data_IF_157589364823
#
_entry.id   IF_157589364823
#
_cell.length_a   1.000
_cell.length_b   1.000
_cell.length_c   1.000
_cell.angle_alpha   90.00
_cell.angle_beta   90.00
_cell.angle_gamma   90.00
#
_symmetry.space_group_name_H-M   'P 1'
#
loop_
_entity.id
_entity.type
_entity.pdbx_description
1 polymer ?
#
# COMPACT_ATOMS: atom_id res chain seq x y z
N UNK A 1 13.02 1.02 -28.15
CA UNK A 1 12.44 1.24 -26.50
C UNK A 1 12.33 -0.70 -26.36
N UNK A 2 13.35 -0.55 -25.27
CA UNK A 2 13.34 -1.96 -25.18
C UNK A 2 12.31 -1.78 -23.34
N UNK A 3 11.43 -3.16 -23.25
CA UNK A 3 10.54 -3.32 -22.58
C UNK A 3 11.07 -4.46 -21.22
N UNK A 4 11.90 -4.36 -20.45
CA UNK A 4 12.25 -4.68 -19.50
C UNK A 4 11.57 -5.43 -18.84
N UNK A 5 10.49 -6.82 -18.33
CA UNK A 5 9.59 -7.48 -17.69
C UNK A 5 10.67 -7.87 -16.58
N UNK A 6 10.91 -7.33 -15.22
CA UNK A 6 11.35 -8.14 -14.63
C UNK A 6 11.08 -8.95 -13.71
N UNK A 7 10.33 -10.11 -13.49
CA UNK A 7 9.81 -11.04 -12.56
C UNK A 7 10.46 -11.28 -11.23
N UNK A 8 10.29 -10.67 -10.12
CA UNK A 8 10.89 -11.20 -8.84
C UNK A 8 10.26 -12.23 -8.50
N UNK A 9 10.44 -13.44 -8.26
CA UNK A 9 9.91 -14.00 -7.25
C UNK A 9 10.69 -14.18 -5.86
N UNK A 10 10.05 -13.81 -5.18
CA UNK A 10 10.13 -13.74 -3.71
C UNK A 10 9.81 -15.24 -3.07
N UNK A 11 10.53 -16.00 -2.71
CA UNK A 11 10.67 -17.01 -1.58
C UNK A 11 10.11 -16.91 -0.43
N UNK A 12 9.07 -16.68 0.63
CA UNK A 12 8.83 -16.55 1.59
C UNK A 12 9.91 -17.59 2.68
N UNK A 13 10.53 -17.68 3.29
CA UNK A 13 11.21 -18.06 5.16
C UNK A 13 10.18 -18.92 6.00
N UNK A 14 9.78 -19.29 6.32
CA UNK A 14 8.62 -19.89 7.17
C UNK A 14 9.37 -19.89 8.57
N UNK A 15 9.18 -18.85 9.41
CA UNK A 15 9.80 -19.53 10.66
C UNK A 15 8.63 -19.24 11.39
N UNK A 16 8.58 -20.65 12.08
CA UNK A 16 7.45 -21.43 13.03
C UNK A 16 7.35 -20.34 14.21
N UNK A 17 6.80 -19.10 14.63
CA UNK A 17 6.39 -18.85 15.60
C UNK A 17 4.47 -18.43 15.20
N UNK A 18 4.09 -18.67 16.26
CA UNK A 18 2.23 -18.60 16.48
C UNK A 18 2.02 -17.56 15.05
N UNK A 19 1.34 -18.48 13.89
CA UNK A 19 0.94 -17.77 12.81
C UNK A 19 -0.03 -17.09 12.12
N UNK A 20 0.28 -15.53 11.93
CA UNK A 20 0.14 -14.44 12.15
C UNK A 20 -1.48 -14.69 11.52
N UNK A 21 -1.68 -13.45 12.71
CA UNK A 21 -3.85 -13.52 11.86
C UNK A 21 -3.47 -13.10 10.42
N UNK A 22 -2.61 -12.03 10.02
CA UNK A 22 -2.90 -12.16 8.52
C UNK A 22 -1.91 -12.70 8.00
N UNK A 23 -1.61 -12.99 7.30
CA UNK A 23 -0.55 -13.27 5.99
C UNK A 23 -0.85 -13.38 4.22
N UNK A 24 -0.17 -12.99 3.67
CA UNK A 24 0.31 -13.00 2.37
C UNK A 24 0.25 -14.60 1.83
N UNK A 25 -0.77 -14.83 0.88
CA UNK A 25 -0.55 -16.04 0.00
C UNK A 25 0.64 -16.36 -1.39
N UNK A 26 0.67 -14.70 -1.72
CA UNK A 26 1.22 -14.36 -2.87
C UNK A 26 1.28 -13.01 -2.72
N UNK A 27 2.82 -12.76 -3.35
CA UNK A 27 3.51 -10.78 -3.37
C UNK A 27 3.56 -10.93 -5.34
N UNK A 28 3.19 -10.28 -5.99
CA UNK A 28 3.79 -10.10 -7.31
C UNK A 28 3.67 -8.64 -7.77
N UNK A 29 5.28 -8.69 -8.59
CA UNK A 29 4.92 -6.70 -8.88
C UNK A 29 5.31 -7.43 -10.56
N UNK A 30 4.49 -5.96 -10.74
CA UNK A 30 4.59 -5.73 -12.53
C UNK A 30 5.29 -4.19 -12.07
N UNK A 31 6.54 -4.10 -13.12
CA UNK A 31 7.27 -2.55 -12.87
C UNK A 31 7.36 -1.79 -13.91
N UNK A 32 7.17 -0.57 -14.08
CA UNK A 32 7.79 -0.04 -15.57
C UNK A 32 8.13 1.20 -15.30
N UNK A 33 9.74 0.92 -16.00
CA UNK A 33 10.84 2.12 -15.52
C UNK A 33 10.17 3.19 -16.75
N UNK A 34 9.72 4.37 -16.33
CA UNK A 34 9.32 5.47 -17.32
C UNK A 34 10.72 6.17 -18.05
N UNK A 35 10.15 7.13 -18.82
CA UNK A 35 11.51 7.87 -19.55
C UNK A 35 12.10 9.04 -18.75
N UNK A 36 11.31 10.07 -17.41
CA UNK A 36 11.69 10.78 -16.51
C UNK A 36 12.18 9.66 -15.37
N UNK A 37 12.45 8.77 -15.41
CA UNK A 37 13.05 7.92 -13.88
C UNK A 37 11.67 7.24 -12.71
N UNK A 38 10.56 7.10 -13.26
CA UNK A 38 9.65 7.24 -12.60
C UNK A 38 9.17 5.54 -12.92
N UNK A 39 8.87 5.49 -11.70
CA UNK A 39 8.35 3.68 -11.76
C UNK A 39 6.70 3.48 -12.04
N UNK A 40 6.49 3.31 -13.17
CA UNK A 40 4.73 2.81 -12.81
C UNK A 40 4.81 0.84 -11.74
N UNK A 41 4.34 1.08 -11.12
CA UNK A 41 4.36 -0.16 -10.56
C UNK A 41 2.64 -0.71 -10.35
N UNK A 42 2.47 -2.00 -10.26
CA UNK A 42 1.70 -2.62 -9.66
C UNK A 42 2.26 -3.71 -8.71
N UNK A 43 1.51 -3.99 -7.22
CA UNK A 43 1.17 -4.98 -6.53
C UNK A 43 0.11 -5.69 -6.63
N UNK A 44 0.32 -7.34 -7.05
CA UNK A 44 -0.51 -8.26 -7.21
C UNK A 44 -0.80 -8.91 -5.65
N UNK A 45 -1.49 -8.82 -4.76
CA UNK A 45 -1.91 -8.87 -3.24
C UNK A 45 -2.69 -10.10 -3.49
N UNK A 46 -2.29 -11.27 -2.93
CA UNK A 46 -3.62 -12.36 -2.06
C UNK A 46 -3.23 -12.32 -0.39
N UNK A 47 -4.01 -12.32 0.09
CA UNK A 47 -4.37 -12.32 1.50
C UNK A 47 -5.03 -13.37 1.96
N UNK A 48 -4.41 -13.95 2.97
CA UNK A 48 -5.33 -14.65 4.06
C UNK A 48 -5.35 -14.33 5.39
N UNK A 49 -6.57 -14.02 5.51
CA UNK A 49 -7.62 -13.36 6.92
C UNK A 49 -7.77 -14.63 7.75
N UNK A 50 -7.17 -14.49 9.01
CA UNK A 50 -7.82 -15.17 10.19
C UNK A 50 -8.75 -15.02 10.99
N UNK A 51 -9.37 -15.49 11.43
CA UNK A 51 -10.24 -14.75 12.74
C UNK A 51 -9.42 -14.68 13.85
N UNK A 52 -9.93 -13.33 14.65
CA UNK A 52 -8.83 -12.87 15.29
C UNK A 52 -10.05 -12.38 16.62
N UNK A 53 -9.69 -11.99 17.79
CA UNK A 53 -10.23 -11.52 18.83
C UNK A 53 -9.80 -10.42 20.03
N UNK A 54 -10.95 -9.65 19.88
CA UNK A 54 -10.15 -8.41 21.09
C UNK A 54 -9.67 -9.32 22.34
N UNK A 55 -9.56 -8.37 23.62
CA UNK A 55 -8.80 -8.44 24.54
C UNK A 55 -9.85 -9.35 25.62
N UNK A 56 -11.08 -8.93 25.13
CA UNK A 56 -12.19 -9.72 25.87
C UNK A 56 -13.02 -10.83 25.42
N UNK A 57 -11.96 -11.20 24.34
CA UNK A 57 -12.69 -12.64 23.55
C UNK A 57 -13.44 -12.24 22.18
N UNK A 58 -13.78 -11.14 22.34
CA UNK A 58 -15.15 -10.95 21.28
C UNK A 58 -14.88 -10.73 19.45
N UNK A 59 -15.06 -11.39 18.58
CA UNK A 59 -13.98 -11.26 16.94
C UNK A 59 -14.01 -10.16 16.78
N UNK A 60 -12.77 -9.62 16.09
CA UNK A 60 -12.72 -8.31 15.88
C UNK A 60 -12.55 -8.59 13.97
N UNK A 61 -13.34 -8.48 13.43
CA UNK A 61 -13.60 -8.42 12.07
C UNK A 61 -12.26 -7.54 11.50
N UNK A 62 -11.39 -7.52 10.14
CA UNK A 62 -10.68 -6.91 9.45
C UNK A 62 -11.73 -6.33 8.37
N UNK A 63 -11.57 -4.88 8.77
CA UNK A 63 -12.40 -3.37 8.51
C UNK A 63 -11.47 -2.99 7.32
N UNK A 64 -9.64 -3.03 7.14
CA UNK A 64 -8.59 -2.26 6.87
C UNK A 64 -7.36 -3.17 6.55
N UNK A 65 -7.06 -2.90 5.51
CA UNK A 65 -5.38 -3.31 4.81
C UNK A 65 -4.87 -2.16 4.41
N UNK A 66 -3.43 -2.20 4.65
CA UNK A 66 -2.80 -1.01 3.91
C UNK A 66 -0.99 -1.60 3.57
N UNK A 67 -0.46 -0.48 2.94
CA UNK A 67 1.15 -0.16 2.73
C UNK A 67 1.93 0.54 3.05
N UNK A 68 2.66 1.04 3.57
CA UNK A 68 3.57 1.53 3.99
C UNK A 68 5.05 2.10 3.63
N UNK A 69 4.94 3.26 3.08
CA UNK A 69 6.16 3.53 2.00
C UNK A 69 7.08 4.84 3.00
N UNK A 70 8.62 4.60 3.07
CA UNK A 70 9.07 5.71 3.33
C UNK A 70 9.45 6.76 1.84
N UNK A 71 9.38 7.76 1.81
CA UNK A 71 9.59 8.59 0.89
C UNK A 71 10.99 8.95 1.83
N UNK A 72 11.89 9.64 0.87
CA UNK A 72 13.54 9.88 1.05
C UNK A 72 14.18 10.95 0.11
N UNK A 73 14.43 12.07 0.16
CA UNK A 73 14.67 13.03 -0.92
C UNK A 73 15.40 12.58 -2.20
N UNK A 74 16.47 11.35 -1.93
CA UNK A 74 17.07 11.27 -2.58
C UNK A 74 16.95 9.46 -3.21
N UNK A 75 15.92 9.56 -2.91
CA UNK A 75 15.15 7.95 -3.56
C UNK A 75 13.39 8.12 -3.97
N UNK A 76 12.89 7.39 -3.29
CA UNK A 76 11.40 7.61 -3.30
C UNK A 76 10.88 9.19 -2.37
N UNK A 77 10.53 9.81 -3.67
CA UNK A 77 10.55 11.36 -3.22
C UNK A 77 8.73 11.63 -3.13
N UNK A 78 8.02 10.55 -3.96
CA UNK A 78 6.48 10.79 -3.66
C UNK A 78 5.82 9.61 -4.30
N UNK A 79 4.35 9.24 -4.15
CA UNK A 79 3.70 8.47 -5.08
C UNK A 79 2.41 9.20 -5.41
N UNK A 80 1.95 8.91 -6.63
CA UNK A 80 1.45 8.92 -7.36
C UNK A 80 0.47 8.51 -7.92
N UNK A 81 -0.82 8.71 -8.93
CA UNK A 81 -1.46 7.58 -9.62
C UNK A 81 -1.99 6.27 -8.96
N UNK A 82 -2.36 6.77 -7.54
CA UNK A 82 -2.71 5.85 -6.84
C UNK A 82 -4.14 4.98 -7.72
N UNK A 83 -4.23 3.80 -7.23
CA UNK A 83 -5.72 3.20 -7.82
C UNK A 83 -5.41 1.91 -7.39
N UNK A 84 -6.90 1.18 -6.17
CA UNK A 84 -6.75 0.30 -5.84
C UNK A 84 -8.45 -0.75 -6.23
N UNK A 85 -7.61 -2.20 -6.61
CA UNK A 85 -8.88 -2.28 -7.55
C UNK A 85 -8.94 -4.02 -6.58
N UNK A 86 -10.56 -4.39 -6.22
CA UNK A 86 -10.62 -6.12 -5.76
C UNK A 86 -10.18 -6.89 -6.67
N UNK A 87 -9.07 -7.06 -7.52
CA UNK A 87 -8.88 -8.44 -7.85
C UNK A 87 -10.21 -9.52 -8.07
N UNK A 88 -10.38 -10.48 -7.12
CA UNK A 88 -11.62 -11.10 -7.07
C UNK A 88 -12.72 -10.62 -7.91
N UNK A 89 -13.39 -9.47 -7.97
CA UNK A 89 -14.52 -8.61 -8.62
C UNK A 89 -14.20 -8.06 -9.54
N UNK A 90 -12.79 -7.46 -9.61
CA UNK A 90 -13.14 -6.37 -10.74
C UNK A 90 -13.51 -4.85 -10.12
N UNK A 91 -14.29 -5.12 -8.55
CA UNK A 91 -14.22 -3.47 -8.21
C UNK A 91 -13.72 -2.56 -8.36
N UNK A 92 -13.18 -1.37 -8.66
CA UNK A 92 -12.71 -0.30 -8.04
C UNK A 92 -12.63 0.75 -7.12
N UNK A 93 -11.72 0.97 -6.16
CA UNK A 93 -12.08 1.45 -4.90
C UNK A 93 -11.84 3.32 -5.35
N UNK A 94 -12.81 3.70 -4.32
CA UNK A 94 -12.74 5.52 -4.74
C UNK A 94 -11.87 5.85 -3.90
N UNK A 95 -11.40 7.16 -3.57
CA UNK A 95 -10.23 7.75 -2.92
C UNK A 95 -11.37 8.38 -1.70
N UNK A 96 -11.43 8.60 -0.42
CA UNK A 96 -11.51 8.91 0.77
C UNK A 96 -10.59 9.43 1.52
N UNK A 97 -11.13 10.36 2.21
CA UNK A 97 -9.97 10.50 3.53
C UNK A 97 -9.81 9.35 4.57
N UNK A 98 -8.59 9.44 5.04
CA UNK A 98 -8.34 8.00 5.98
C UNK A 98 -9.13 8.41 7.30
N UNK A 99 -9.81 7.00 7.85
CA UNK A 99 -11.07 6.98 8.78
C UNK A 99 -10.44 5.52 9.43
N UNK A 100 -10.29 5.57 11.22
CA UNK A 100 -10.19 4.75 11.72
C UNK A 100 -11.42 4.00 12.14
N UNK A 101 -10.92 2.68 11.86
CA UNK A 101 -12.06 1.69 11.75
C UNK A 101 -12.99 1.56 13.24
N UNK A 102 -12.01 1.61 14.46
CA UNK A 102 -12.88 1.77 15.53
C UNK A 102 -14.06 2.59 15.82
N UNK A 103 -13.96 3.65 14.82
CA UNK A 103 -14.58 5.42 15.41
C UNK A 103 -16.21 4.78 15.18
N UNK A 104 -16.29 4.17 14.35
CA UNK A 104 -17.75 3.87 13.47
C UNK A 104 -18.22 2.72 13.91
N UNK A 105 -19.52 2.40 13.68
CA UNK A 105 -20.48 1.13 13.77
C UNK A 105 -19.87 0.21 12.41
N UNK A 106 -20.29 -0.79 13.08
CA UNK A 106 -19.88 -1.42 11.79
C UNK A 106 -21.18 -1.18 10.47
N UNK A 107 -22.60 -1.16 10.64
CA UNK A 107 -23.50 -0.38 9.86
C UNK A 107 -23.07 0.70 8.80
N UNK A 108 -21.75 1.93 9.62
CA UNK A 108 -21.62 2.87 9.40
C UNK A 108 -20.36 2.56 7.97
N UNK A 109 -19.59 1.58 8.39
CA UNK A 109 -18.10 0.73 7.70
C UNK A 109 -18.87 0.41 6.44
N UNK A 110 -19.70 -0.07 6.26
CA UNK A 110 -20.11 -0.98 5.18
C UNK A 110 -20.68 -0.01 4.44
N UNK A 111 -21.46 1.12 4.28
CA UNK A 111 -22.13 1.65 3.83
C UNK A 111 -21.39 2.84 3.04
N UNK A 112 -20.39 3.79 4.04
CA UNK A 112 -19.78 5.03 3.94
C UNK A 112 -18.34 4.79 3.53
N UNK A 113 -17.65 3.72 4.37
CA UNK A 113 -16.11 3.35 4.29
C UNK A 113 -15.65 2.19 3.45
N UNK A 114 -16.37 0.86 3.11
CA UNK A 114 -16.12 -0.07 2.59
C UNK A 114 -16.24 0.04 0.95
N UNK A 115 -15.02 -0.44 0.62
CA UNK A 115 -14.89 -0.38 -1.27
C UNK A 115 -14.20 0.84 -1.22
N UNK A 116 -13.40 1.54 -0.45
CA UNK A 116 -12.60 3.05 -0.32
C UNK A 116 -11.39 2.58 0.04
N UNK A 117 -10.46 3.77 -1.16
CA UNK A 117 -8.85 3.60 -0.33
C UNK A 117 -8.66 5.06 0.07
N UNK A 118 -7.54 5.03 0.68
CA UNK A 118 -6.87 6.79 0.80
C UNK A 118 -5.69 6.78 1.34
N UNK A 119 -4.72 7.64 1.33
CA UNK A 119 -3.47 7.66 1.29
C UNK A 119 -3.61 8.78 2.61
N UNK A 120 -2.25 8.32 3.35
CA UNK A 120 -1.96 9.36 4.79
C UNK A 120 -0.93 9.27 5.42
N UNK A 121 -0.46 10.24 5.77
CA UNK A 121 1.05 10.00 6.74
C UNK A 121 0.48 9.92 8.37
N UNK A 122 0.90 8.66 8.29
CA UNK A 122 1.03 7.94 9.72
C UNK A 122 1.55 9.03 10.83
N UNK A 123 2.76 9.43 10.83
CA UNK A 123 4.05 10.31 11.85
C UNK A 123 3.14 11.33 12.07
N UNK A 124 2.24 11.84 11.29
CA UNK A 124 1.41 13.63 11.67
C UNK A 124 0.71 13.05 12.31
N UNK A 125 0.21 13.32 13.96
CA UNK A 125 -0.94 13.68 14.95
C UNK A 125 -1.01 12.63 15.46
N UNK A 126 -2.39 12.93 16.47
CA UNK A 126 -2.09 11.53 17.80
C UNK A 126 -2.62 10.10 17.34
N UNK A 127 -3.75 9.86 17.02
CA UNK A 127 -4.41 9.18 16.89
C UNK A 127 -5.02 8.76 15.54
N UNK A 128 -5.21 9.57 14.38
CA UNK A 128 -5.36 9.50 13.76
C UNK A 128 -4.19 9.64 12.37
N UNK A 129 -4.60 9.08 10.89
CA UNK A 129 -3.29 9.28 9.92
C UNK A 129 -3.84 10.40 9.50
N UNK A 130 -3.05 11.35 9.05
CA UNK A 130 -3.48 12.97 8.54
C UNK A 130 -3.38 12.86 7.15
N UNK A 131 -4.56 12.90 6.35
CA UNK A 131 -4.37 12.93 5.19
C UNK A 131 -3.03 13.43 4.54
N UNK A 132 -2.71 12.88 3.10
CA UNK A 132 -1.67 13.14 2.88
C UNK A 132 -1.65 13.58 1.44
N UNK A 133 -1.26 14.80 0.28
CA UNK A 133 -1.71 15.20 -0.42
C UNK A 133 -0.40 15.30 -1.37
N UNK A 134 -0.86 13.90 -2.42
CA UNK A 134 0.30 13.77 -3.16
C UNK A 134 0.92 14.87 -4.26
N UNK A 135 0.00 16.03 -4.51
CA UNK A 135 -0.03 17.20 -5.32
C UNK A 135 1.10 18.41 -4.53
N UNK A 136 1.50 18.82 -3.32
CA UNK A 136 1.96 18.96 -2.49
C UNK A 136 2.82 18.70 -1.35
N UNK A 137 2.94 17.50 -1.24
CA UNK A 137 3.79 16.96 -0.45
C UNK A 137 4.31 15.81 -0.55
N UNK A 138 5.10 15.32 -1.69
CA UNK A 138 5.83 15.08 -2.02
C UNK A 138 7.56 15.66 -1.59
N UNK A 139 8.33 14.86 -1.43
CA UNK A 139 9.75 15.53 -0.80
C UNK A 139 10.50 15.99 -1.91
N UNK A 140 11.38 17.25 -1.75
CA UNK A 140 12.19 18.07 -3.50
C UNK A 140 13.31 16.56 -3.25
N UNK A 141 13.81 16.61 -4.31
CA UNK A 141 15.08 15.51 -4.79
C UNK A 141 16.41 16.25 -4.50
N UNK A 142 16.43 17.62 -4.26
CA UNK A 142 17.67 18.35 -3.81
C UNK A 142 16.96 19.04 -2.38
N UNK A 143 16.47 18.27 -1.79
CA UNK A 143 16.32 18.92 -0.07
C UNK A 143 17.13 18.53 0.56
N UNK A 144 17.49 19.29 1.84
CA UNK A 144 18.02 18.46 3.23
C UNK A 144 17.19 17.13 3.71
N UNK A 145 17.88 16.33 4.15
CA UNK A 145 17.02 15.06 4.85
C UNK A 145 15.64 15.33 5.45
N UNK A 146 14.66 15.15 5.24
CA UNK A 146 13.59 14.54 5.52
C UNK A 146 12.49 13.18 5.71
N UNK A 147 12.65 12.45 6.16
CA UNK A 147 12.53 11.14 5.62
C UNK A 147 10.54 11.32 6.29
N UNK A 148 9.99 10.85 5.28
CA UNK A 148 8.66 10.85 5.72
C UNK A 148 7.74 9.69 5.14
N UNK A 149 6.81 9.12 6.43
CA UNK A 149 5.97 8.30 5.83
C UNK A 149 4.88 8.41 5.47
N UNK A 150 4.60 7.74 4.59
CA UNK A 150 3.25 7.41 4.03
C UNK A 150 1.91 5.99 4.03
N UNK A 151 0.95 5.97 4.19
CA UNK A 151 0.12 4.94 4.42
C UNK A 151 -0.21 4.96 3.20
N UNK A 152 -0.89 3.66 2.30
CA UNK A 152 -2.44 3.71 1.12
C UNK A 152 -2.71 2.68 1.73
N UNK A 153 -4.04 2.86 2.12
CA UNK A 153 -4.52 1.53 2.93
C UNK A 153 -6.09 1.45 2.25
N UNK A 154 -7.11 0.20 2.29
CA UNK A 154 -7.97 0.42 1.88
C UNK A 154 -9.08 -0.19 2.79
N UNK A 155 -10.37 0.15 2.06
CA UNK A 155 -11.43 -0.11 3.44
C UNK A 155 -12.01 -1.26 2.91
N UNK A 156 -12.19 -2.90 3.39
CA UNK A 156 -12.75 -3.70 3.04
C UNK A 156 -13.94 -3.69 3.79
N UNK A 157 -15.03 -4.66 3.23
CA UNK A 157 -15.93 -4.89 4.14
C UNK A 157 -15.48 -5.96 5.52
N UNK A 158 -16.49 -5.92 6.67
CA UNK A 158 -15.97 -6.28 7.48
C UNK A 158 -16.20 -7.85 7.97
N UNK A 159 -14.75 -8.43 7.46
CA UNK A 159 -14.68 -9.68 7.28
C UNK A 159 -13.90 -10.46 8.65
N UNK A 160 -14.42 -11.58 8.89
CA UNK A 160 -13.72 -12.37 10.20
C UNK A 160 -12.75 -13.04 9.19
N UNK A 161 -12.46 -13.99 8.62
CA UNK A 161 -11.83 -15.02 8.22
C UNK A 161 -12.57 -14.79 6.51
N UNK A 162 -11.09 -14.66 6.01
CA UNK A 162 -11.08 -15.12 4.07
C UNK A 162 -9.97 -15.84 4.01
N UNK A 163 -9.75 -16.85 3.62
CA UNK A 163 -8.52 -17.81 2.89
C UNK A 163 -7.94 -17.17 1.29
N UNK A 164 -8.22 -16.29 0.83
CA UNK A 164 -7.94 -15.58 -0.26
C UNK A 164 -8.63 -14.22 -0.52
N UNK A 165 -8.52 -12.88 -0.27
CA UNK A 165 -8.38 -11.72 -0.74
C UNK A 165 -7.96 -11.02 -1.71
N UNK A 166 -7.74 -11.06 -2.66
CA UNK A 166 -6.82 -10.26 -3.57
C UNK A 166 -7.52 -8.63 -3.79
N UNK A 167 -6.02 -8.13 -4.23
CA UNK A 167 -5.78 -6.64 -4.43
C UNK A 167 -4.75 -6.24 -5.28
N UNK A 168 -5.23 -5.24 -6.54
CA UNK A 168 -4.54 -4.77 -7.40
C UNK A 168 -4.33 -3.41 -6.80
N UNK A 169 -2.98 -3.43 -6.57
CA UNK A 169 -2.66 -1.91 -6.28
C UNK A 169 -1.52 -1.39 -6.79
N UNK A 170 -1.70 -0.22 -7.75
CA UNK A 170 -1.23 0.48 -8.85
C UNK A 170 -1.20 1.86 -8.48
N UNK A 171 0.24 1.92 -8.73
CA UNK A 171 1.16 3.67 -8.36
C UNK A 171 2.25 4.47 -8.86
N UNK A 172 2.22 5.11 -9.09
CA UNK A 172 3.83 6.05 -9.68
C UNK A 172 4.68 6.32 -8.72
N UNK A 173 5.97 5.83 -8.69
CA UNK A 173 6.56 6.27 -7.46
C UNK A 173 8.02 7.20 -8.16
N UNK A 174 8.14 8.40 -7.86
CA UNK A 174 8.84 9.42 -8.20
C UNK A 174 10.03 9.09 -7.80
N UNK A 175 10.74 9.39 -8.94
CA UNK A 175 12.59 10.15 -8.41
C UNK A 175 13.35 8.30 -8.16
N UNK A 176 13.33 6.95 -8.57
CA UNK A 176 13.22 5.85 -8.18
C UNK A 176 14.71 5.44 -9.05
N UNK A 177 14.51 6.41 -10.11
CA UNK A 177 15.51 5.76 -11.12
C UNK A 177 16.82 6.69 -10.92
N UNK A 178 18.00 6.93 -10.86
CA UNK A 178 18.81 7.86 -11.56
C UNK A 178 19.72 7.48 -13.24
N UNK A 179 19.10 8.14 -13.94
CA UNK A 179 19.71 8.23 -15.26
C UNK A 179 21.49 9.00 -15.41
N UNK A 180 21.89 7.79 -15.88
CA UNK A 180 23.46 8.61 -16.55
C UNK A 180 23.44 8.30 -18.05
N UNK A 181 24.55 9.13 -18.53
CA UNK A 181 24.56 9.04 -19.75
C UNK A 181 24.28 7.91 -20.62
N UNK A 182 25.33 6.53 -20.06
CA UNK A 182 25.13 5.40 -20.98
C UNK A 182 23.94 4.36 -20.42
N UNK A 183 23.62 4.39 -18.99
CA UNK A 183 23.19 4.04 -17.98
C UNK A 183 21.44 4.28 -17.22
N UNK A 184 20.72 3.50 -16.94
CA UNK A 184 19.56 3.91 -15.73
C UNK A 184 20.13 2.75 -14.37
N UNK A 185 20.40 3.86 -13.39
CA UNK A 185 20.51 3.16 -11.95
C UNK A 185 19.42 2.90 -11.25
N UNK A 186 18.92 1.63 -10.86
CA UNK A 186 17.47 2.02 -10.31
C UNK A 186 17.99 1.23 -8.55
N UNK A 187 18.05 1.58 -7.35
CA UNK A 187 18.14 0.94 -6.37
C UNK A 187 16.49 1.09 -5.69
N UNK A 188 16.24 -0.32 -4.83
CA UNK A 188 15.17 -0.55 -4.49
C UNK A 188 15.64 -1.51 -3.07
N UNK A 189 15.26 -0.74 -2.27
CA UNK A 189 14.85 -1.63 -0.80
C UNK A 189 13.57 -2.51 -0.19
N UNK A 190 13.02 -3.38 -0.38
CA UNK A 190 11.75 -4.17 0.52
C UNK A 190 12.05 -4.21 1.92
#
# INVERSE_FOLDING_TARGET
AFVAVLVVALLLFFVSGDEADLSYRSVDFDAQLQSNGDIRFTEHLDYQLKRRENDDGDTKPWKQLYLTFKLRNQDLTNITDISVTNASTGGQYTQIAPQLPSDVSDSEWESEYAGHWYIADPTIGSNYPEPFDSATGGLDPNGSDNDKQIEIGWNIPATVKQSSLKFDVTMTFHNMGTQHSDVTNLMWEM
#
